data_IF_784649556252
#
_entry.id   IF_784649556252
#
_cell.length_a   1.000
_cell.length_b   1.000
_cell.length_c   1.000
_cell.angle_alpha   90.00
_cell.angle_beta   90.00
_cell.angle_gamma   90.00
#
_symmetry.space_group_name_H-M   'P 1'
#
loop_
_entity.id
_entity.type
_entity.pdbx_description
1 polymer ?
#
# COMPACT_ATOMS: atom_id res chain seq x y z
N UNK A 1 15.62 -21.50 32.78
CA UNK A 1 15.32 -20.81 32.15
C UNK A 1 13.47 -20.05 31.90
N UNK A 2 13.73 -18.57 32.01
CA UNK A 2 12.26 -17.88 31.46
C UNK A 2 12.04 -18.41 29.95
N UNK A 3 10.92 -19.17 29.62
CA UNK A 3 10.27 -18.89 28.33
C UNK A 3 10.38 -17.67 27.49
N UNK A 4 11.30 -17.60 26.52
CA UNK A 4 10.97 -16.17 25.55
C UNK A 4 9.86 -16.49 24.90
N UNK A 5 8.67 -15.16 25.24
CA UNK A 5 7.76 -15.06 24.31
C UNK A 5 7.74 -15.00 23.07
N UNK A 6 7.16 -15.57 22.67
CA UNK A 6 7.29 -15.98 20.69
C UNK A 6 6.03 -15.92 20.05
N UNK A 7 5.71 -15.50 19.25
CA UNK A 7 4.65 -16.07 18.54
C UNK A 7 4.74 -16.47 17.47
N UNK A 8 3.95 -17.10 17.08
CA UNK A 8 3.42 -17.98 15.78
C UNK A 8 4.25 -17.37 14.59
N UNK A 9 4.58 -17.69 13.06
CA UNK A 9 4.32 -16.60 12.20
C UNK A 9 3.47 -16.49 11.49
N UNK A 10 1.92 -17.62 11.64
CA UNK A 10 0.55 -17.33 11.47
C UNK A 10 0.03 -15.92 12.06
N UNK A 11 0.05 -15.69 13.24
CA UNK A 11 -0.07 -15.23 14.42
C UNK A 11 0.31 -13.49 13.75
N UNK A 12 1.90 -13.84 13.85
CA UNK A 12 2.66 -12.58 12.96
C UNK A 12 2.21 -11.94 11.59
N UNK A 13 1.61 -12.76 10.88
CA UNK A 13 0.87 -12.74 9.58
C UNK A 13 -0.23 -11.93 9.55
N UNK A 14 -1.45 -12.44 10.97
CA UNK A 14 -2.84 -12.64 10.97
C UNK A 14 -2.79 -11.03 11.96
N UNK A 15 -1.70 -10.84 12.47
CA UNK A 15 -1.54 -9.18 13.18
C UNK A 15 -1.46 -8.19 13.02
N UNK A 16 -0.40 -8.28 11.79
CA UNK A 16 -0.75 -6.68 10.50
C UNK A 16 -1.54 -6.73 9.93
N UNK A 17 -2.00 -7.79 8.89
CA UNK A 17 -2.95 -7.80 8.70
C UNK A 17 -4.43 -6.82 8.98
N UNK A 18 -4.93 -7.26 10.18
CA UNK A 18 -5.49 -6.89 11.13
C UNK A 18 -5.49 -5.28 11.22
N UNK A 19 -4.15 -4.64 11.42
CA UNK A 19 -3.73 -3.77 11.54
C UNK A 19 -3.90 -2.78 10.14
N UNK A 20 -3.78 -3.64 9.08
CA UNK A 20 -4.12 -2.91 7.82
C UNK A 20 -5.89 -2.45 7.85
N UNK A 21 -6.37 -4.00 7.92
CA UNK A 21 -7.70 -3.95 8.16
C UNK A 21 -8.57 -2.81 8.75
N UNK A 22 -8.27 -2.85 10.36
CA UNK A 22 -9.10 -2.32 11.18
C UNK A 22 -8.47 -0.58 11.86
N UNK A 23 -7.05 -0.28 11.03
CA UNK A 23 -6.95 1.10 11.29
C UNK A 23 -6.05 1.98 9.87
N UNK A 24 -5.69 1.51 8.99
CA UNK A 24 -5.07 1.37 7.90
C UNK A 24 -5.96 2.33 6.66
N UNK A 25 -7.11 1.08 6.29
CA UNK A 25 -7.82 1.17 5.48
C UNK A 25 -9.07 1.88 5.71
N UNK A 26 -9.67 2.12 7.00
CA UNK A 26 -10.86 2.90 7.34
C UNK A 26 -10.04 4.84 7.27
N UNK A 27 -8.45 4.53 7.36
CA UNK A 27 -8.21 6.43 7.55
C UNK A 27 -7.70 6.26 5.85
N UNK A 28 -7.49 5.48 5.03
CA UNK A 28 -7.82 5.68 3.93
C UNK A 28 -8.76 5.90 2.93
N UNK A 29 -9.87 5.41 3.02
CA UNK A 29 -11.66 5.67 3.18
C UNK A 29 -11.62 7.11 3.34
N UNK A 30 -11.56 7.88 4.84
CA UNK A 30 -11.70 9.37 5.07
C UNK A 30 -11.10 10.11 4.56
N UNK A 31 -9.84 9.49 3.53
CA UNK A 31 -9.40 10.14 2.58
C UNK A 31 -9.73 10.32 0.57
N UNK A 32 -10.53 9.15 1.06
CA UNK A 32 -11.67 9.19 -0.35
C UNK A 32 -11.62 7.86 -1.07
N UNK A 33 -9.91 7.01 -0.59
CA UNK A 33 -10.20 5.63 -0.80
C UNK A 33 -10.98 4.99 -0.96
N UNK A 34 -11.33 3.88 -1.87
CA UNK A 34 -12.82 3.05 -1.98
C UNK A 34 -12.16 1.54 -2.40
N UNK A 35 -12.94 -0.03 -2.12
CA UNK A 35 -12.22 -1.09 -2.65
C UNK A 35 -11.97 -0.81 -4.25
N UNK A 36 -11.14 -0.92 -4.91
CA UNK A 36 -10.44 -1.28 -5.76
C UNK A 36 -12.23 -2.24 -6.78
N UNK A 37 -12.23 -1.04 -7.99
CA UNK A 37 -13.74 -1.56 -8.83
C UNK A 37 -13.29 -3.14 -9.43
N UNK A 38 -12.02 -3.25 -9.73
CA UNK A 38 -11.40 -3.99 -10.81
C UNK A 38 -11.83 -5.48 -10.25
N UNK A 39 -12.16 -6.92 -11.12
CA UNK A 39 -12.50 -8.08 -11.39
C UNK A 39 -11.30 -8.46 -10.35
N UNK A 40 -9.97 -8.34 -11.21
CA UNK A 40 -9.15 -9.12 -10.34
C UNK A 40 -8.39 -8.68 -9.08
N UNK A 41 -8.74 -7.48 -8.46
CA UNK A 41 -8.39 -7.02 -7.34
C UNK A 41 -8.80 -7.99 -5.98
N UNK A 42 -7.80 -7.97 -5.16
CA UNK A 42 -7.67 -8.41 -3.92
C UNK A 42 -7.82 -7.52 -2.79
N UNK A 43 -9.04 -7.99 -2.04
CA UNK A 43 -9.72 -7.44 -0.65
C UNK A 43 -9.55 -8.23 0.41
N UNK A 44 -8.54 -8.97 1.46
CA UNK A 44 -7.88 -9.19 2.36
C UNK A 44 -8.35 -11.00 2.59
N UNK A 45 -8.89 -11.25 1.27
CA UNK A 45 -8.87 -12.86 0.85
C UNK A 45 -7.17 -13.32 1.38
N UNK A 46 -6.70 -14.27 1.78
CA UNK A 46 -5.30 -15.19 1.77
C UNK A 46 -5.53 -15.39 0.54
N UNK A 47 -4.51 -15.46 0.04
CA UNK A 47 -3.42 -15.92 -1.21
C UNK A 47 -2.35 -16.95 -1.05
N UNK A 48 -2.77 -18.03 -1.50
CA UNK A 48 -2.14 -18.86 -1.33
C UNK A 48 -0.68 -18.93 -2.05
N UNK A 49 -0.80 -18.62 -2.94
CA UNK A 49 0.05 -18.28 -4.08
C UNK A 49 1.49 -17.30 -3.86
N UNK A 50 1.28 -15.95 -3.10
CA UNK A 50 2.04 -14.99 -2.11
C UNK A 50 2.26 -15.27 -0.80
N UNK A 51 0.92 -16.37 0.00
CA UNK A 51 1.04 -16.89 0.96
C UNK A 51 1.00 -15.73 1.98
N UNK A 52 -0.15 -14.73 1.66
CA UNK A 52 -0.15 -13.56 2.48
C UNK A 52 -1.42 -12.65 2.52
N UNK A 53 -1.77 -11.80 2.40
CA UNK A 53 -3.12 -10.63 1.86
C UNK A 53 -2.71 -9.33 1.54
N UNK A 54 -3.38 -9.38 0.72
CA UNK A 54 -3.35 -8.31 -0.20
C UNK A 54 -4.58 -7.37 -0.26
N UNK A 55 -4.73 -5.85 -0.25
CA UNK A 55 -5.90 -5.24 -0.20
C UNK A 55 -5.44 -4.25 -1.39
N UNK A 56 -6.34 -3.84 -2.07
CA UNK A 56 -6.06 -3.07 -3.43
C UNK A 56 -7.28 -2.26 -2.86
N UNK A 57 -7.07 -0.47 -3.10
CA UNK A 57 -7.74 0.44 -2.70
C UNK A 57 -7.36 1.60 -4.37
N UNK A 58 -8.72 2.24 -4.46
CA UNK A 58 -8.74 3.22 -5.72
C UNK A 58 -8.86 4.29 -5.41
N UNK A 59 -8.46 5.71 -5.58
CA UNK A 59 -9.15 6.98 -5.40
C UNK A 59 -8.81 7.78 -7.06
N UNK A 60 -10.07 7.82 -7.32
CA UNK A 60 -10.22 9.02 -8.79
C UNK A 60 -10.26 10.26 -8.55
N UNK A 61 -9.19 11.15 -8.58
CA UNK A 61 -9.49 12.57 -8.76
C UNK A 61 -10.21 13.35 -9.31
N UNK A 62 -10.28 14.51 -9.23
CA UNK A 62 -11.18 15.73 -9.95
C UNK A 62 -10.33 16.13 -11.19
N UNK A 63 -8.77 15.56 -10.93
CA UNK A 63 -7.97 15.81 -12.07
C UNK A 63 -7.85 14.75 -13.00
N UNK A 64 -8.70 13.79 -13.24
CA UNK A 64 -9.04 12.37 -13.89
C UNK A 64 -7.95 11.59 -14.19
N UNK A 65 -7.01 11.82 -12.88
CA UNK A 65 -6.28 10.46 -11.94
C UNK A 65 -6.91 9.56 -11.50
N UNK A 66 -6.10 8.42 -11.70
CA UNK A 66 -6.45 6.83 -10.75
C UNK A 66 -5.43 6.74 -10.22
N UNK A 67 -5.46 6.38 -8.40
CA UNK A 67 -4.52 6.37 -7.50
C UNK A 67 -4.92 4.95 -7.25
N UNK A 68 -3.86 3.82 -7.35
CA UNK A 68 -3.90 2.93 -6.88
C UNK A 68 -3.31 3.23 -5.71
N UNK A 69 -3.27 2.29 -4.45
CA UNK A 69 -2.80 1.72 -3.37
C UNK A 69 -3.19 0.15 -2.98
N UNK A 70 -1.66 -0.23 -3.31
CA UNK A 70 -1.79 -1.56 -3.38
C UNK A 70 -1.00 -2.08 -1.47
N UNK A 71 -1.54 -3.11 -0.33
CA UNK A 71 -1.25 -3.22 0.78
C UNK A 71 -1.03 -4.37 0.73
N UNK A 72 0.36 -4.85 1.14
CA UNK A 72 0.46 -6.70 0.91
C UNK A 72 1.29 -6.69 2.51
N UNK A 73 0.64 -8.01 2.89
CA UNK A 73 1.32 -8.60 3.98
C UNK A 73 1.74 -9.92 3.82
N UNK A 74 2.67 -9.95 3.81
CA UNK A 74 3.40 -11.68 3.11
C UNK A 74 4.17 -12.28 4.54
N UNK A 75 4.05 -14.06 4.63
CA UNK A 75 4.04 -14.82 5.46
C UNK A 75 5.67 -15.04 5.27
N UNK A 76 6.65 -14.71 6.38
CA UNK A 76 8.03 -14.86 6.52
C UNK A 76 8.70 -13.63 6.06
N UNK A 77 7.95 -12.32 6.05
CA UNK A 77 8.30 -11.31 5.49
C UNK A 77 7.99 -10.65 7.03
N UNK A 78 8.78 -9.72 7.72
CA UNK A 78 8.64 -8.90 8.99
C UNK A 78 7.86 -7.62 8.58
N UNK A 79 7.41 -6.99 7.55
CA UNK A 79 7.08 -5.79 7.09
C UNK A 79 5.66 -5.55 6.96
N UNK A 80 4.94 -4.51 6.77
CA UNK A 80 3.89 -4.74 5.63
C UNK A 80 4.41 -3.90 4.79
N UNK A 81 4.15 -4.14 3.21
CA UNK A 81 5.11 -3.05 2.24
C UNK A 81 2.97 -2.33 1.38
N UNK A 82 3.23 -1.22 1.39
CA UNK A 82 2.15 -0.26 1.11
C UNK A 82 2.64 0.20 -0.14
N UNK A 83 2.02 0.46 -1.25
CA UNK A 83 2.92 0.63 -2.51
C UNK A 83 1.94 1.91 -3.18
N UNK A 84 1.95 2.91 -3.84
CA UNK A 84 1.24 3.99 -4.20
C UNK A 84 1.94 4.29 -5.87
N UNK A 85 0.98 3.95 -6.67
CA UNK A 85 1.02 4.16 -8.07
C UNK A 85 -0.05 5.35 -8.39
N UNK A 86 0.19 6.03 -9.25
CA UNK A 86 -0.61 6.94 -10.22
C UNK A 86 -0.59 6.93 -11.62
N UNK A 87 -1.54 6.86 -11.63
CA UNK A 87 -2.17 6.94 -13.39
C UNK A 87 -3.28 8.69 -14.32
N UNK A 88 -2.86 8.82 -15.14
CA UNK A 88 -4.25 9.76 -15.45
C UNK A 88 -4.99 8.68 -16.40
N UNK A 89 -6.05 9.04 -16.52
CA UNK A 89 -6.96 8.17 -17.69
C UNK A 89 -7.58 9.28 -19.19
N UNK A 90 -6.68 8.49 -20.15
CA UNK A 90 -7.38 9.28 -21.02
C UNK A 90 -8.32 9.54 -21.53
N UNK A 91 -9.37 9.03 -20.91
CA UNK A 91 -10.89 9.35 -20.91
C UNK A 91 -10.80 9.62 -19.76
N UNK A 92 -12.09 10.79 -19.41
CA UNK A 92 -12.96 11.72 -18.37
C UNK A 92 -13.69 10.28 -18.37
N UNK A 93 -13.40 10.05 -16.69
CA UNK A 93 -14.41 9.21 -16.46
C UNK A 93 -15.28 10.07 -15.13
N UNK A 94 -16.88 9.49 -15.09
CA UNK A 94 -17.49 9.98 -14.30
C UNK A 94 -17.58 9.44 -12.27
N UNK A 95 -17.03 8.22 -12.36
CA UNK A 95 -17.00 7.11 -11.01
C UNK A 95 -16.09 5.92 -11.28
N UNK A 96 -15.82 5.98 -10.21
CA UNK A 96 -14.08 4.68 -9.49
C UNK A 96 -15.36 3.34 -10.38
N UNK A 97 -16.83 3.54 -10.06
CA UNK A 97 -17.80 2.21 -10.41
C UNK A 97 -17.64 2.10 -12.11
N UNK A 98 -17.13 2.87 -12.56
CA UNK A 98 -17.57 2.66 -14.19
C UNK A 98 -16.33 1.55 -14.72
N UNK A 99 -14.91 1.56 -14.13
CA UNK A 99 -13.99 0.18 -13.85
C UNK A 99 -14.54 -0.83 -13.83
N UNK A 100 -15.25 -0.79 -12.99
CA UNK A 100 -15.86 -2.91 -12.50
C UNK A 100 -15.92 -3.88 -13.12
N UNK A 101 -16.05 -3.65 -15.08
CA UNK A 101 -15.95 -4.60 -15.74
C UNK A 101 -14.40 -4.56 -16.25
N UNK A 102 -13.55 -3.80 -15.73
CA UNK A 102 -12.18 -3.67 -16.52
C UNK A 102 -11.23 -4.69 -15.49
N UNK A 103 -10.33 -5.42 -15.93
CA UNK A 103 -9.44 -6.34 -15.55
C UNK A 103 -8.48 -5.86 -14.37
N UNK A 104 -7.82 -5.16 -14.79
CA UNK A 104 -6.81 -4.06 -13.71
C UNK A 104 -5.36 -4.22 -13.75
N UNK A 105 -5.00 -5.54 -14.72
CA UNK A 105 -4.17 -6.71 -14.59
C UNK A 105 -2.97 -5.41 -14.88
N UNK A 106 -3.14 -4.41 -15.76
CA UNK A 106 -1.94 -3.64 -17.00
C UNK A 106 -1.73 -2.50 -16.21
N UNK A 107 -2.49 -2.17 -15.14
CA UNK A 107 -1.88 -1.19 -14.19
C UNK A 107 -0.61 -1.35 -13.06
N UNK A 108 -0.53 -3.06 -12.76
CA UNK A 108 0.42 -3.88 -12.24
C UNK A 108 1.73 -4.43 -13.24
N UNK A 109 1.51 -4.31 -14.47
CA UNK A 109 2.82 -4.69 -15.46
C UNK A 109 3.58 -3.86 -15.89
N UNK A 110 4.66 -4.17 -16.38
CA UNK A 110 5.65 -3.25 -17.40
C UNK A 110 5.18 -2.40 -18.45
N UNK A 111 4.76 -1.18 -18.50
CA UNK A 111 6.32 -0.24 -17.95
C UNK A 111 5.05 0.35 -16.49
N UNK A 112 3.99 -0.19 -16.63
CA UNK A 112 2.85 0.82 -15.21
C UNK A 112 3.60 0.67 -14.26
N UNK A 113 4.30 -0.38 -13.81
CA UNK A 113 4.77 -0.49 -12.38
C UNK A 113 5.77 -0.01 -12.31
N UNK A 114 6.68 0.77 -13.38
CA UNK A 114 8.09 1.28 -13.27
C UNK A 114 7.64 2.85 -12.36
N UNK A 115 6.88 3.45 -12.44
CA UNK A 115 6.39 4.28 -11.43
C UNK A 115 5.93 3.83 -10.20
N UNK A 116 6.10 2.98 -9.91
CA UNK A 116 5.33 2.28 -8.56
C UNK A 116 6.40 2.70 -7.19
N UNK A 117 6.20 3.87 -6.04
CA UNK A 117 6.12 4.08 -4.98
C UNK A 117 6.41 2.98 -4.08
N UNK A 118 7.16 2.93 -3.37
CA UNK A 118 6.39 2.24 -1.93
C UNK A 118 6.94 3.00 -0.83
N UNK A 119 5.91 3.40 -0.03
CA UNK A 119 5.80 4.28 1.31
C UNK A 119 6.96 3.86 1.95
N UNK A 120 7.71 4.75 2.77
CA UNK A 120 9.15 4.68 3.42
C UNK A 120 10.00 4.07 2.82
N UNK A 121 9.75 3.73 1.51
CA UNK A 121 11.29 2.95 1.35
C UNK A 121 11.72 3.75 0.09
N UNK A 122 10.48 4.35 -0.98
CA UNK A 122 11.15 4.77 -2.42
C UNK A 122 10.91 6.82 -2.64
N UNK A 123 10.05 6.96 -0.94
CA UNK A 123 9.92 8.15 -0.90
C UNK A 123 11.00 8.71 -0.41
N UNK A 124 11.97 8.59 0.26
CA UNK A 124 13.00 9.05 1.13
C UNK A 124 13.42 10.27 0.23
N UNK A 125 13.91 11.27 1.09
CA UNK A 125 14.76 12.44 0.55
C UNK A 125 15.81 12.64 1.63
N UNK A 126 17.48 12.11 0.70
CA UNK A 126 18.29 12.06 1.62
C UNK A 126 19.46 10.92 1.75
N UNK A 127 20.41 11.36 2.03
CA UNK A 127 21.69 9.72 1.97
C UNK A 127 21.39 8.52 2.17
N UNK A 128 21.57 7.41 1.79
CA UNK A 128 20.82 6.76 2.02
C UNK A 128 21.22 5.97 3.49
N UNK A 129 22.16 6.23 3.62
CA UNK A 129 22.98 6.01 4.98
C UNK A 129 21.68 6.26 6.40
N UNK A 130 21.39 7.36 6.17
CA UNK A 130 20.36 7.76 7.35
C UNK A 130 19.02 7.31 7.08
N UNK A 131 18.62 7.00 5.78
CA UNK A 131 17.33 6.12 5.84
C UNK A 131 17.12 4.56 6.71
N UNK A 132 18.59 3.90 6.22
CA UNK A 132 18.71 2.47 6.99
C UNK A 132 18.73 2.71 8.44
N UNK A 133 18.87 3.62 8.94
CA UNK A 133 19.40 3.48 10.74
C UNK A 133 17.80 4.54 11.45
N UNK A 134 17.40 5.44 10.61
CA UNK A 134 16.46 5.86 11.60
C UNK A 134 15.08 5.99 11.06
N UNK A 135 14.81 5.59 9.89
CA UNK A 135 13.13 5.68 9.83
C UNK A 135 12.27 4.69 10.39
N UNK A 136 11.17 5.31 11.04
CA UNK A 136 10.31 4.58 10.57
C UNK A 136 10.06 3.30 9.63
N UNK A 137 9.68 1.80 10.03
CA UNK A 137 9.17 0.94 9.22
C UNK A 137 7.75 0.28 9.73
N UNK A 138 7.17 -0.29 8.34
CA UNK A 138 5.95 -0.65 8.91
C UNK A 138 6.12 -2.17 9.40
N UNK A 139 7.06 -2.39 10.32
CA UNK A 139 7.36 -3.46 11.12
C UNK A 139 7.12 -3.79 12.55
N UNK A 140 6.77 -4.92 12.69
CA UNK A 140 6.90 -5.40 14.05
C UNK A 140 8.69 -5.15 14.87
N UNK A 141 8.69 -4.41 15.77
CA UNK A 141 9.88 -4.71 15.95
C UNK A 141 10.70 -5.46 17.21
N UNK A 142 11.38 -5.70 17.33
CA UNK A 142 11.86 -6.72 18.56
C UNK A 142 11.35 -6.53 19.49
N UNK A 143 10.73 -7.88 20.68
CA UNK A 143 10.43 -7.82 21.48
C UNK A 143 10.84 -8.89 22.36
N UNK A 144 10.97 -9.03 23.71
CA UNK A 144 11.40 -10.23 24.40
C UNK A 144 10.02 -10.82 25.72
N UNK A 145 9.01 -10.04 26.05
CA UNK A 145 7.71 -10.30 26.50
C UNK A 145 6.61 -9.71 25.85
N UNK A 146 5.23 -10.32 26.32
CA UNK A 146 4.30 -10.01 26.06
C UNK A 146 3.90 -8.74 26.08
N UNK A 147 4.11 -7.86 26.86
CA UNK A 147 4.18 -6.64 27.19
C UNK A 147 5.14 -5.45 25.87
N UNK A 148 6.06 -6.15 26.27
CA UNK A 148 7.10 -5.55 24.78
C UNK A 148 6.78 -5.61 23.11
N UNK A 149 6.08 -7.05 22.88
CA UNK A 149 5.23 -7.16 21.59
C UNK A 149 4.18 -6.26 21.60
N UNK A 150 3.18 -6.48 22.40
CA UNK A 150 2.40 -5.52 21.87
C UNK A 150 2.46 -3.94 22.25
N UNK A 151 4.07 -3.17 23.14
CA UNK A 151 3.97 -2.05 22.36
C UNK A 151 4.89 -1.85 21.29
N UNK A 152 5.25 -3.14 20.56
CA UNK A 152 5.63 -2.57 19.49
C UNK A 152 4.09 -3.02 18.24
N UNK A 153 3.16 -3.24 18.17
CA UNK A 153 1.90 -3.54 17.90
C UNK A 153 1.58 -2.27 17.92
N UNK A 154 1.22 -1.57 18.92
CA UNK A 154 0.59 -0.26 19.65
C UNK A 154 1.50 0.70 18.58
N UNK A 155 2.67 0.62 18.65
CA UNK A 155 4.00 1.59 17.57
C UNK A 155 3.63 1.26 16.13
N UNK A 156 3.44 0.39 15.53
CA UNK A 156 2.65 -0.26 14.43
C UNK A 156 1.82 0.89 14.10
N UNK A 157 0.60 0.41 14.87
CA UNK A 157 -0.26 0.93 14.36
C UNK A 157 -0.68 2.62 14.54
N UNK A 158 0.13 3.31 15.05
CA UNK A 158 -0.05 4.27 15.24
C UNK A 158 0.70 5.12 14.04
N UNK A 159 1.50 4.39 13.50
CA UNK A 159 2.39 4.65 12.46
C UNK A 159 1.55 4.28 11.03
N UNK A 160 1.09 3.38 10.59
CA UNK A 160 -0.32 3.36 9.96
C UNK A 160 -0.82 3.87 9.75
N UNK A 161 -1.76 4.28 10.89
CA UNK A 161 -2.83 5.58 11.20
C UNK A 161 -2.33 6.92 11.20
N UNK A 162 -0.98 7.17 10.84
CA UNK A 162 -0.51 8.41 10.80
C UNK A 162 -0.16 8.68 9.40
N UNK A 163 0.39 7.55 8.87
CA UNK A 163 1.11 7.65 7.56
C UNK A 163 -0.78 7.83 6.15
N UNK A 164 -1.57 6.63 6.49
CA UNK A 164 -2.69 6.57 5.93
C UNK A 164 -3.89 7.79 5.86
N UNK A 165 -3.58 8.35 7.31
CA UNK A 165 -4.10 9.66 7.58
C UNK A 165 -3.81 11.05 7.14
N UNK A 166 -2.10 10.73 6.05
CA UNK A 166 -1.31 11.83 5.51
C UNK A 166 -0.98 11.10 4.55
N UNK A 167 -2.02 10.52 3.88
CA UNK A 167 -1.55 9.56 2.73
C UNK A 167 -1.29 11.03 1.37
N UNK A 168 -2.16 12.40 1.28
CA UNK A 168 -1.72 13.16 0.68
C UNK A 168 -0.52 13.56 0.22
N UNK A 169 0.70 13.56 1.59
CA UNK A 169 1.85 13.46 1.48
C UNK A 169 2.87 12.85 0.75
N UNK A 170 2.76 11.62 0.70
CA UNK A 170 3.02 10.45 -0.04
C UNK A 170 2.24 10.69 -1.77
N UNK A 171 1.19 11.27 -1.78
CA UNK A 171 0.50 11.35 -3.60
C UNK A 171 1.67 12.61 -3.89
N UNK A 172 2.04 13.33 -2.78
CA UNK A 172 2.97 14.72 -3.51
C UNK A 172 4.23 14.14 -3.43
N UNK A 173 4.74 13.19 -2.67
CA UNK A 173 6.02 13.02 -3.07
C UNK A 173 6.50 11.89 -4.56
N UNK A 174 4.90 11.76 -4.35
CA UNK A 174 5.28 10.65 -5.54
C UNK A 174 5.26 11.44 -6.64
N UNK A 175 4.46 12.59 -7.00
CA UNK A 175 4.69 13.34 -8.17
C UNK A 175 5.65 14.57 -8.63
N UNK A 176 6.74 14.20 -7.41
CA UNK A 176 8.31 14.73 -7.40
C UNK A 176 8.88 13.88 -7.53
N UNK A 177 9.11 12.63 -7.84
CA UNK A 177 9.47 11.72 -8.25
C UNK A 177 9.09 10.97 -9.83
N UNK A 178 8.08 11.19 -10.01
CA UNK A 178 7.37 10.48 -11.01
C UNK A 178 6.09 11.24 -11.71
N UNK A 179 6.33 11.20 -13.06
CA UNK A 179 4.85 11.73 -13.69
C UNK A 179 4.01 10.46 -14.25
N UNK A 180 2.53 10.91 -13.90
CA UNK A 180 1.69 9.91 -14.20
C UNK A 180 1.39 9.24 -16.09
N UNK A 181 1.83 7.88 -16.03
CA UNK A 181 1.39 7.79 -17.69
C UNK A 181 0.12 7.62 -17.80
N UNK A 182 -0.17 8.01 -18.90
CA UNK A 182 -1.57 8.48 -19.33
C UNK A 182 -1.90 6.62 -20.26
N UNK A 183 -3.30 6.60 -19.50
CA UNK A 183 -3.68 5.03 -19.80
C UNK A 183 -5.37 5.11 -20.38
N UNK A 184 -5.48 4.18 -20.93
CA UNK A 184 -6.83 4.04 -21.24
C UNK A 184 -7.77 3.16 -19.79
N UNK A 185 -8.91 3.17 -19.41
CA UNK A 185 -9.38 2.30 -18.48
C UNK A 185 -9.49 1.10 -18.11
N UNK A 186 -8.74 0.12 -18.81
CA UNK A 186 -7.72 -1.29 -19.04
C UNK A 186 -6.92 -1.26 -18.46
N UNK A 187 -5.89 0.04 -18.62
CA UNK A 187 -4.07 0.29 -18.31
C UNK A 187 -3.66 0.01 -19.26
N UNK A 188 -4.10 0.08 -20.28
CA UNK A 188 -3.04 -0.11 -21.49
C UNK A 188 -2.72 1.63 -21.67
N UNK A 189 -0.98 1.08 -22.04
CA UNK A 189 -0.79 3.43 -22.39
C UNK A 189 -0.93 3.56 -23.36
N UNK A 190 -1.70 4.54 -23.41
CA UNK A 190 -2.14 5.88 -24.54
C UNK A 190 -0.82 6.65 -24.89
N UNK A 191 -0.20 6.71 -23.98
CA UNK A 191 0.95 7.74 -24.07
C UNK A 191 1.98 7.39 -23.32
N UNK A 192 3.32 7.11 -23.69
CA UNK A 192 4.32 7.38 -23.08
C UNK A 192 4.67 8.63 -22.69
N UNK A 193 5.16 9.12 -21.26
CA UNK A 193 6.12 10.51 -21.32
C UNK A 193 7.13 9.84 -21.32
N UNK A 194 8.07 10.19 -21.94
CA UNK A 194 9.46 10.04 -22.14
C UNK A 194 9.63 10.92 -20.87
#
# INVERSE_FOLDING_TARGET
MKDKFNISDKEHLTTRSTILKDYGIPELEKNGYVKSPFKTSWFGQYDPNIRGYSYELCKLTNENQLHIITLTVLRGEKRIKIDLNIFELHEKINSISDLKECDGIHFHLPPNDSTRMQLRSDDYKGPPLFYMLFLPEYKIGKYTTQSSFEKQLNKLRELVIKDMANIDSFVKRWHELHKPNVTDKEGNIVKKIQ
#
